data_IF_337775607317
#
_entry.id   IF_337775607317
#
_cell.length_a   1.000
_cell.length_b   1.000
_cell.length_c   1.000
_cell.angle_alpha   90.00
_cell.angle_beta   90.00
_cell.angle_gamma   90.00
#
_symmetry.space_group_name_H-M   'P 1'
#
loop_
_entity.id
_entity.type
_entity.pdbx_description
1 polymer ?
#
# COMPACT_ATOMS: atom_id res chain seq x y z
N UNK A 1 15.61 26.07 -53.56
CA UNK A 1 14.74 25.23 -52.95
C UNK A 1 15.62 24.99 -51.92
N UNK A 2 15.37 24.72 -50.68
CA UNK A 2 13.89 24.69 -49.71
C UNK A 2 14.15 26.08 -48.81
N UNK A 3 12.58 25.90 -48.45
CA UNK A 3 12.09 26.94 -47.32
C UNK A 3 12.22 26.71 -45.50
N UNK A 4 12.58 27.41 -45.01
CA UNK A 4 12.62 26.59 -43.71
C UNK A 4 11.55 27.70 -43.03
N UNK A 5 10.07 27.21 -42.94
CA UNK A 5 9.12 28.09 -42.53
C UNK A 5 9.04 27.29 -41.35
N UNK A 6 8.49 28.26 -40.42
CA UNK A 6 7.42 27.77 -39.13
C UNK A 6 8.22 27.29 -38.22
N UNK A 7 8.42 28.19 -37.22
CA UNK A 7 8.26 27.67 -35.66
C UNK A 7 7.48 27.93 -35.14
N UNK A 8 6.27 27.19 -34.95
CA UNK A 8 4.89 27.47 -33.91
C UNK A 8 5.22 26.57 -32.87
N UNK A 9 5.16 26.90 -31.50
CA UNK A 9 4.42 26.58 -30.23
C UNK A 9 3.39 25.96 -30.15
N UNK A 10 3.29 24.83 -29.93
CA UNK A 10 2.08 24.14 -29.00
C UNK A 10 2.56 23.17 -27.56
N UNK A 11 2.47 23.61 -26.61
CA UNK A 11 2.43 23.30 -25.19
C UNK A 11 1.42 22.32 -25.39
N UNK A 12 1.19 21.23 -25.34
CA UNK A 12 -0.03 20.60 -25.27
C UNK A 12 0.37 19.74 -23.40
N UNK A 13 -0.02 20.21 -22.84
CA UNK A 13 -0.48 19.75 -21.74
C UNK A 13 -0.97 18.78 -21.46
N UNK A 14 -0.16 17.44 -21.26
CA UNK A 14 -0.77 16.00 -21.29
C UNK A 14 -1.41 16.45 -19.87
N UNK A 15 -2.80 16.71 -19.72
CA UNK A 15 -3.59 16.53 -18.68
C UNK A 15 -3.79 15.23 -18.49
N UNK A 16 -3.56 14.93 -17.06
CA UNK A 16 -4.23 13.46 -16.67
C UNK A 16 -5.22 12.99 -16.73
N UNK A 17 -5.08 11.94 -17.46
CA UNK A 17 -5.93 10.75 -17.65
C UNK A 17 -6.87 10.49 -16.60
N UNK A 18 -7.30 11.73 -15.42
CA UNK A 18 -8.25 11.26 -14.33
C UNK A 18 -9.99 11.60 -14.90
N UNK A 19 -10.05 10.18 -14.87
CA UNK A 19 -11.42 9.37 -15.35
C UNK A 19 -12.56 10.06 -14.28
N UNK A 20 -13.63 10.99 -15.26
CA UNK A 20 -14.44 11.45 -14.32
C UNK A 20 -15.43 10.36 -13.76
N UNK A 21 -15.79 10.74 -12.67
CA UNK A 21 -16.63 10.38 -12.12
C UNK A 21 -17.64 11.27 -10.82
N UNK A 22 -18.80 11.69 -12.05
CA UNK A 22 -19.89 12.47 -11.60
C UNK A 22 -20.23 12.27 -10.04
N UNK A 23 -20.04 12.72 -8.99
CA UNK A 23 -20.85 12.95 -7.59
C UNK A 23 -20.59 14.55 -7.12
N UNK A 24 -21.48 15.33 -6.86
CA UNK A 24 -21.50 16.31 -6.01
C UNK A 24 -21.55 15.89 -4.54
N UNK A 25 -20.51 15.87 -3.88
CA UNK A 25 -20.46 15.71 -2.34
C UNK A 25 -18.93 16.20 -2.03
N UNK A 26 -18.56 17.34 -0.89
CA UNK A 26 -17.34 17.88 0.16
C UNK A 26 -16.30 17.25 -0.70
N UNK A 27 -15.66 18.44 -0.39
CA UNK A 27 -13.73 18.02 -0.18
C UNK A 27 -13.61 17.45 1.18
N UNK A 28 -13.50 15.83 1.33
CA UNK A 28 -13.36 15.27 2.22
C UNK A 28 -11.50 14.45 1.91
N UNK A 29 -10.87 15.64 2.47
CA UNK A 29 -9.31 15.07 2.48
C UNK A 29 -9.66 14.30 3.99
N UNK A 30 -10.22 13.10 3.47
CA UNK A 30 -9.79 11.89 4.27
C UNK A 30 -8.63 11.64 3.60
N UNK A 31 -7.61 12.02 4.67
CA UNK A 31 -6.40 11.35 4.83
C UNK A 31 -6.22 10.15 5.63
N UNK A 32 -6.99 8.90 5.37
CA UNK A 32 -7.35 7.70 6.10
C UNK A 32 -6.33 6.67 5.17
N UNK A 33 -5.00 6.78 4.88
CA UNK A 33 -4.19 5.58 4.74
C UNK A 33 -4.11 5.00 5.98
N UNK A 34 -5.46 4.31 6.30
CA UNK A 34 -5.61 3.22 7.10
C UNK A 34 -5.24 1.83 6.09
N UNK A 35 -4.45 1.40 4.73
CA UNK A 35 -4.96 0.20 4.25
C UNK A 35 -3.83 -0.44 5.21
N UNK A 36 -4.58 -0.81 5.86
CA UNK A 36 -3.56 -2.49 6.65
C UNK A 36 -3.40 -3.26 6.04
N UNK A 37 -1.97 -3.40 6.28
CA UNK A 37 -1.37 -4.37 5.67
C UNK A 37 -0.93 -5.67 6.08
N UNK A 38 -1.40 -7.29 5.75
CA UNK A 38 -1.14 -7.82 6.03
C UNK A 38 0.48 -8.68 6.10
N UNK A 39 1.16 -8.78 7.29
CA UNK A 39 2.47 -9.42 6.95
C UNK A 39 1.83 -11.07 7.09
N UNK A 40 2.59 -11.41 6.52
CA UNK A 40 3.16 -12.96 6.77
C UNK A 40 3.90 -14.10 5.29
N UNK A 41 4.19 -14.74 5.59
CA UNK A 41 4.93 -15.21 4.56
C UNK A 41 6.68 -14.99 4.21
N UNK A 42 7.24 -14.99 3.33
CA UNK A 42 8.60 -14.79 3.00
C UNK A 42 8.94 -13.08 2.28
N UNK A 43 9.85 -12.20 2.63
CA UNK A 43 10.28 -11.53 2.70
C UNK A 43 11.59 -11.48 2.08
N UNK A 44 11.41 -11.28 0.66
CA UNK A 44 12.96 -11.32 -0.73
C UNK A 44 13.02 -9.94 -1.15
N UNK A 45 12.70 -9.20 -0.87
CA UNK A 45 12.86 -7.47 -1.33
C UNK A 45 12.64 -6.65 0.25
N UNK A 46 13.37 -5.46 0.01
CA UNK A 46 13.66 -4.83 1.19
C UNK A 46 11.85 -4.20 1.71
N UNK A 47 11.41 -4.43 2.63
CA UNK A 47 10.12 -3.52 2.62
C UNK A 47 10.42 -2.28 4.23
N UNK A 48 9.91 -1.05 3.80
CA UNK A 48 10.15 -0.58 4.85
C UNK A 48 8.29 0.11 5.33
N UNK A 49 8.61 -0.53 7.00
CA UNK A 49 7.06 0.05 7.38
C UNK A 49 7.37 1.03 7.82
N UNK A 50 6.22 2.05 7.52
CA UNK A 50 5.68 3.56 8.01
C UNK A 50 4.95 3.83 9.13
N UNK A 51 5.19 4.94 9.85
CA UNK A 51 4.23 5.30 11.04
C UNK A 51 2.94 5.51 10.33
N UNK A 52 1.58 5.18 11.11
CA UNK A 52 0.48 5.78 10.40
C UNK A 52 -0.42 4.98 9.68
N UNK A 53 0.18 3.47 8.96
CA UNK A 53 0.07 2.36 8.52
C UNK A 53 -0.38 1.48 9.78
N UNK A 54 -1.56 0.89 9.98
CA UNK A 54 -1.64 -0.20 10.92
C UNK A 54 -1.22 -1.09 9.99
N UNK A 55 -0.56 -2.26 10.49
CA UNK A 55 -0.07 -3.85 10.19
C UNK A 55 -0.26 -4.57 11.21
N UNK A 56 -0.94 -5.99 10.67
CA UNK A 56 -1.62 -6.94 11.37
C UNK A 56 -0.34 -7.95 10.62
N UNK A 57 0.14 -8.57 11.45
CA UNK A 57 1.02 -9.80 11.53
C UNK A 57 0.19 -11.08 11.76
N UNK A 58 -0.67 -11.21 10.06
CA UNK A 58 -1.60 -12.58 10.17
C UNK A 58 -0.97 -14.18 10.60
N UNK A 59 0.29 -13.98 10.11
CA UNK A 59 1.31 -15.22 10.04
C UNK A 59 2.63 -15.07 10.84
N UNK A 60 3.40 -16.35 10.83
CA UNK A 60 5.17 -15.70 10.86
C UNK A 60 5.75 -15.47 9.00
N UNK A 61 6.70 -14.33 10.06
CA UNK A 61 7.18 -13.14 8.16
C UNK A 61 8.57 -13.46 8.56
N UNK A 62 9.34 -14.06 7.19
CA UNK A 62 10.61 -14.42 7.39
C UNK A 62 11.24 -14.02 6.46
N UNK A 63 12.45 -12.60 7.21
CA UNK A 63 12.82 -12.23 6.06
C UNK A 63 14.24 -12.65 5.51
N UNK A 64 14.19 -13.02 4.39
CA UNK A 64 15.36 -13.96 3.40
C UNK A 64 16.67 -13.08 3.30
N UNK A 65 17.47 -13.70 2.93
CA UNK A 65 19.12 -13.49 3.25
C UNK A 65 18.98 -12.37 1.48
N UNK A 66 19.47 -10.96 2.10
CA UNK A 66 19.48 -10.10 0.58
C UNK A 66 18.35 -8.87 0.71
N UNK A 67 17.17 -9.54 1.93
CA UNK A 67 16.18 -8.56 1.86
C UNK A 67 16.23 -7.91 3.56
N UNK A 68 15.59 -6.73 3.54
CA UNK A 68 15.71 -5.78 4.95
C UNK A 68 14.23 -5.38 4.93
N UNK A 69 13.83 -5.55 6.38
CA UNK A 69 12.96 -5.11 6.94
C UNK A 69 12.99 -3.95 8.22
N UNK A 70 12.59 -2.74 7.60
CA UNK A 70 12.89 -1.48 8.41
C UNK A 70 11.79 -1.02 8.39
N UNK A 71 11.85 -0.94 10.19
CA UNK A 71 10.54 -0.30 11.09
C UNK A 71 11.21 1.01 11.26
N UNK A 72 9.80 1.76 10.91
CA UNK A 72 10.04 2.95 11.33
C UNK A 72 10.21 3.81 12.58
N UNK A 73 10.27 4.65 13.33
CA UNK A 73 9.85 4.87 14.48
C UNK A 73 8.10 5.28 14.70
N UNK A 74 7.50 4.54 16.13
CA UNK A 74 6.16 4.86 15.75
C UNK A 74 5.24 3.73 15.36
N UNK A 75 5.89 2.80 14.36
CA UNK A 75 5.37 1.81 13.61
C UNK A 75 4.65 0.92 15.00
N UNK A 76 3.40 0.60 14.74
CA UNK A 76 2.43 -0.55 15.51
C UNK A 76 2.50 -1.50 14.38
N UNK A 77 2.74 -2.99 15.17
CA UNK A 77 2.69 -4.14 14.48
C UNK A 77 1.85 -5.38 15.32
N UNK A 78 -0.01 -5.19 14.81
CA UNK A 78 -0.57 -6.22 15.83
C UNK A 78 -0.30 -7.51 15.42
N UNK A 79 -0.31 -8.74 16.20
CA UNK A 79 -0.34 -10.42 15.97
C UNK A 79 -1.77 -10.47 16.21
N UNK A 80 -2.14 -11.25 15.09
CA UNK A 80 -3.39 -11.98 15.02
C UNK A 80 -3.18 -12.96 16.13
N UNK A 81 -4.29 -13.22 17.09
CA UNK A 81 -4.30 -14.33 17.98
C UNK A 81 -4.42 -15.91 17.10
N UNK A 82 -4.03 -16.70 17.50
CA UNK A 82 -3.60 -17.75 16.59
C UNK A 82 -4.77 -18.66 17.80
N UNK A 83 -6.33 -18.19 17.46
CA UNK A 83 -7.72 -18.56 18.27
C UNK A 83 -8.00 -20.33 17.41
N UNK A 84 -7.47 -21.16 18.06
CA UNK A 84 -8.01 -22.78 17.89
C UNK A 84 -9.22 -22.71 18.55
N UNK A 85 -10.26 -22.76 17.24
CA UNK A 85 -11.80 -22.91 17.16
C UNK A 85 -12.27 -24.25 17.91
N UNK A 86 -12.82 -24.61 19.16
CA UNK A 86 -13.56 -25.59 19.65
C UNK A 86 -12.62 -26.88 19.31
N UNK A 87 -11.69 -27.57 21.03
CA UNK A 87 -11.52 -28.55 20.98
C UNK A 87 -12.67 -29.33 21.89
N UNK A 88 -13.89 -28.59 21.40
CA UNK A 88 -15.17 -29.65 22.89
C UNK A 88 -16.02 -30.23 21.15
N UNK A 89 -15.36 -31.05 20.33
CA UNK A 89 -16.20 -31.76 19.50
C UNK A 89 -15.59 -32.71 19.09
N UNK A 90 -14.20 -34.01 19.92
CA UNK A 90 -14.52 -34.89 19.82
C UNK A 90 -14.60 -36.21 21.04
N UNK A 91 -15.41 -36.22 21.19
CA UNK A 91 -15.75 -36.91 22.40
C UNK A 91 -17.61 -37.04 22.40
N UNK A 92 -17.64 -37.61 21.10
CA UNK A 92 -18.95 -38.51 21.30
C UNK A 92 -18.72 -39.55 20.10
#
# INVERSE_FOLDING_TARGET
MKKNLLTILAIIAFAFAGCTLDNDDATVIVQNPTTSQNLSGNLTSDLTLQSGIEYTLTGALFVKSGATLTIQAGVTVKALAFRLANRNNYLK
#
